data_IF_127297124429
#
_entry.id   IF_127297124429
#
_cell.length_a   1.000
_cell.length_b   1.000
_cell.length_c   1.000
_cell.angle_alpha   90.00
_cell.angle_beta   90.00
_cell.angle_gamma   90.00
#
_symmetry.space_group_name_H-M   'P 1'
#
loop_
_entity.id
_entity.type
_entity.pdbx_description
1 polymer ?
#
# COMPACT_ATOMS: atom_id res chain seq x y z
N UNK A 1 -2.20 4.40 5.80
CA UNK A 1 -1.34 5.05 5.04
C UNK A 1 -0.16 5.48 5.85
N UNK A 2 0.88 5.16 6.23
CA UNK A 2 2.09 4.94 6.93
C UNK A 2 3.47 5.67 6.08
N UNK A 3 3.65 6.68 6.24
CA UNK A 3 4.83 7.22 6.35
C UNK A 3 5.61 7.19 4.62
N UNK A 4 5.53 8.36 3.99
CA UNK A 4 6.67 8.71 2.44
C UNK A 4 7.73 9.24 3.50
N UNK A 5 8.45 8.60 3.87
CA UNK A 5 9.91 9.25 4.70
C UNK A 5 11.02 9.93 3.43
N UNK A 6 10.94 11.17 3.56
CA UNK A 6 12.27 11.94 3.32
C UNK A 6 12.89 13.15 4.23
N UNK A 7 13.81 13.20 4.21
CA UNK A 7 14.87 13.55 5.37
C UNK A 7 14.73 15.20 5.69
N UNK A 8 13.37 15.26 6.15
CA UNK A 8 13.61 16.69 7.10
C UNK A 8 12.27 17.34 7.37
N UNK A 9 11.53 17.29 8.77
CA UNK A 9 10.38 17.53 8.94
C UNK A 9 9.57 18.44 8.59
N UNK A 10 9.86 19.98 7.95
CA UNK A 10 8.60 20.34 7.38
C UNK A 10 9.06 20.81 5.35
N UNK A 11 9.96 20.20 5.17
CA UNK A 11 9.87 19.94 3.52
C UNK A 11 9.47 18.62 3.10
N UNK A 12 9.45 17.52 4.62
CA UNK A 12 9.09 16.17 4.76
C UNK A 12 8.18 15.99 3.99
N UNK A 13 6.78 16.74 3.96
CA UNK A 13 5.58 16.79 4.05
C UNK A 13 5.16 16.74 2.74
N UNK A 14 5.93 18.20 2.29
CA UNK A 14 5.46 18.91 0.83
C UNK A 14 6.23 17.82 -0.70
N UNK A 15 7.44 17.29 -0.17
CA UNK A 15 8.16 15.68 -0.78
C UNK A 15 7.26 14.72 -0.68
N UNK A 16 7.25 14.49 0.35
CA UNK A 16 6.58 13.20 0.45
C UNK A 16 4.95 13.42 -0.28
N UNK A 17 4.23 14.14 -0.46
CA UNK A 17 3.06 14.84 -1.28
C UNK A 17 3.46 14.74 -2.48
N UNK A 18 4.30 15.32 -2.89
CA UNK A 18 4.90 15.50 -4.07
C UNK A 18 5.57 13.88 -5.00
N UNK A 19 5.97 13.24 -4.00
CA UNK A 19 6.22 11.87 -4.57
C UNK A 19 4.95 10.90 -4.79
N UNK A 20 4.32 11.02 -3.47
CA UNK A 20 3.06 10.25 -3.70
C UNK A 20 1.85 10.73 -4.99
N UNK A 21 1.63 12.38 -5.40
CA UNK A 21 0.96 12.66 -6.00
C UNK A 21 1.84 12.05 -7.84
N UNK A 22 2.82 11.94 -7.98
CA UNK A 22 3.87 11.58 -9.48
C UNK A 22 3.74 10.11 -9.10
N UNK A 23 3.84 9.56 -8.02
CA UNK A 23 3.35 8.14 -8.19
C UNK A 23 1.87 7.45 -8.91
N UNK A 24 0.91 8.32 -8.02
CA UNK A 24 -0.25 7.97 -8.59
C UNK A 24 -0.78 8.59 -9.64
N UNK A 25 -0.05 9.65 -10.44
CA UNK A 25 -0.40 9.89 -11.86
C UNK A 25 -0.28 9.42 -12.66
N UNK A 26 1.04 8.43 -13.20
CA UNK A 26 1.01 7.16 -13.81
C UNK A 26 0.25 5.99 -13.35
N UNK A 27 0.08 5.77 -11.69
CA UNK A 27 -0.48 5.05 -11.80
C UNK A 27 -1.98 4.43 -12.15
N UNK A 28 -2.51 6.26 -11.96
CA UNK A 28 -3.80 5.85 -12.42
C UNK A 28 -3.96 5.56 -14.08
N UNK A 29 -3.16 5.19 -14.93
CA UNK A 29 -3.25 4.43 -16.08
C UNK A 29 -2.79 3.39 -15.97
N UNK A 30 -2.94 2.40 -14.97
CA UNK A 30 -2.19 1.15 -14.55
C UNK A 30 -4.29 0.53 -14.41
N UNK A 31 -4.31 -0.95 -14.42
CA UNK A 31 -5.52 -1.68 -14.23
C UNK A 31 -5.13 -2.24 -13.02
N UNK A 32 -3.98 -2.11 -11.92
CA UNK A 32 -3.67 -2.88 -11.02
C UNK A 32 -4.22 -2.49 -9.78
N UNK A 33 -5.02 -3.73 -8.58
CA UNK A 33 -5.39 -2.58 -7.79
C UNK A 33 -4.98 -2.09 -6.87
N UNK A 34 -3.17 -2.27 -6.35
CA UNK A 34 -2.66 -1.35 -5.61
C UNK A 34 -2.57 0.07 -6.40
N UNK A 35 -2.56 -0.05 -7.52
CA UNK A 35 -2.34 1.32 -8.50
C UNK A 35 -3.54 2.05 -8.32
N UNK A 36 -4.84 1.79 -8.38
CA UNK A 36 -6.02 2.28 -7.70
C UNK A 36 -6.32 2.36 -6.71
N UNK A 37 -5.74 1.61 -5.78
CA UNK A 37 -5.66 2.79 -4.61
C UNK A 37 -4.33 3.38 -3.98
N UNK A 38 -3.39 3.58 -4.63
CA UNK A 38 -2.61 4.73 -4.78
C UNK A 38 -3.21 5.82 -5.42
N UNK A 39 -4.06 5.55 -6.52
CA UNK A 39 -4.11 7.08 -6.97
C UNK A 39 -5.69 7.54 -6.68
N UNK A 40 -6.48 6.75 -5.73
CA UNK A 40 -7.39 6.93 -5.45
C UNK A 40 -7.12 8.07 -4.07
N UNK A 41 -5.94 7.48 -3.27
CA UNK A 41 -5.61 7.64 -1.62
C UNK A 41 -5.38 9.36 -2.07
N UNK A 42 -3.80 8.89 -3.28
CA UNK A 42 -3.88 11.29 -3.53
C UNK A 42 -4.89 11.58 -4.23
N UNK A 43 -6.05 11.38 -4.81
CA UNK A 43 -7.15 12.34 -5.21
C UNK A 43 -7.91 12.68 -4.07
N UNK A 44 -8.14 11.70 -3.42
CA UNK A 44 -9.00 11.82 -1.86
C UNK A 44 -8.28 12.72 -1.08
N UNK A 45 -7.00 12.83 -0.93
CA UNK A 45 -6.23 13.36 0.17
C UNK A 45 -5.53 14.66 -0.57
N UNK A 46 -5.04 14.80 -1.61
CA UNK A 46 -4.19 16.09 -2.54
C UNK A 46 -5.13 16.77 -3.71
N UNK A 47 -6.05 16.42 -3.96
CA UNK A 47 -6.50 16.37 -4.94
C UNK A 47 -6.06 15.86 -6.29
N UNK A 48 -6.91 16.46 -7.06
CA UNK A 48 -6.11 15.91 -8.62
C UNK A 48 -4.81 16.13 -9.23
N UNK A 49 -4.33 15.13 -10.03
CA UNK A 49 -3.17 15.44 -10.33
C UNK A 49 -2.92 16.82 -11.37
N UNK A 50 -1.89 17.55 -11.27
CA UNK A 50 -1.65 18.36 -12.37
C UNK A 50 -0.83 17.60 -13.48
N UNK A 51 -1.34 17.36 -14.37
CA UNK A 51 -0.21 16.87 -15.72
C UNK A 51 -0.78 15.86 -16.46
N UNK A 52 -0.19 15.71 -17.90
CA UNK A 52 -0.59 14.25 -18.01
C UNK A 52 0.69 13.51 -18.22
N UNK A 53 0.29 12.18 -18.51
CA UNK A 53 1.32 11.13 -18.80
C UNK A 53 1.67 10.78 -20.27
N UNK A 54 2.41 10.79 -20.34
CA UNK A 54 3.10 10.15 -21.57
C UNK A 54 3.72 8.98 -21.61
N UNK A 55 4.07 8.43 -23.26
CA UNK A 55 4.84 7.35 -23.10
C UNK A 55 5.00 6.14 -21.75
N UNK A 56 3.49 5.82 -21.45
CA UNK A 56 2.76 5.17 -20.02
C UNK A 56 3.17 3.80 -20.71
N UNK A 57 4.18 2.82 -19.77
CA UNK A 57 4.22 1.35 -20.34
C UNK A 57 3.89 0.50 -18.91
N UNK A 58 3.08 -0.05 -18.75
CA UNK A 58 2.90 -1.47 -18.18
C UNK A 58 3.96 -2.85 -18.00
N UNK A 59 4.93 -2.78 -17.07
CA UNK A 59 5.55 -4.50 -17.36
C UNK A 59 4.97 -5.12 -15.94
N UNK A 60 5.71 -6.61 -16.12
CA UNK A 60 5.48 -7.58 -14.70
C UNK A 60 5.99 -6.30 -13.66
N UNK A 61 6.03 -6.15 -12.21
CA UNK A 61 6.79 -5.63 -11.50
C UNK A 61 5.94 -4.05 -11.38
N UNK A 62 5.99 -3.51 -12.43
CA UNK A 62 5.73 -1.81 -12.00
C UNK A 62 5.24 -1.30 -13.29
N UNK A 63 5.27 -0.27 -13.28
CA UNK A 63 4.84 0.74 -14.42
C UNK A 63 6.20 1.77 -14.35
N UNK A 64 5.63 2.77 -15.67
CA UNK A 64 6.75 3.72 -15.98
C UNK A 64 5.95 5.03 -16.62
N UNK A 65 5.82 6.33 -16.67
CA UNK A 65 5.56 7.25 -17.48
C UNK A 65 6.29 8.30 -17.62
N UNK A 66 6.30 9.41 -18.55
CA UNK A 66 6.64 11.08 -18.66
C UNK A 66 5.41 11.50 -18.20
N UNK A 67 5.58 12.06 -16.99
CA UNK A 67 4.56 13.05 -16.45
C UNK A 67 4.79 13.98 -17.01
N UNK A 68 4.45 15.16 -17.31
CA UNK A 68 4.64 16.42 -18.17
C UNK A 68 3.77 17.38 -17.66
N UNK A 69 4.11 18.25 -17.13
CA UNK A 69 3.67 19.80 -16.70
C UNK A 69 3.75 20.82 -17.41
N UNK A 70 2.56 21.55 -17.50
CA UNK A 70 2.82 23.36 -17.70
C UNK A 70 2.95 24.17 -16.87
N UNK A 71 3.67 25.22 -17.34
CA UNK A 71 3.69 25.98 -16.04
C UNK A 71 3.69 27.46 -17.00
N UNK A 72 3.99 28.11 -16.36
CA UNK A 72 3.94 29.48 -17.09
C UNK A 72 5.57 29.83 -17.65
N UNK A 73 6.21 28.83 -17.09
CA UNK A 73 7.67 29.13 -17.31
C UNK A 73 8.07 27.91 -18.43
N UNK A 74 6.92 27.47 -18.77
CA UNK A 74 7.24 26.12 -19.89
C UNK A 74 6.67 24.88 -19.52
N UNK A 75 6.91 23.73 -20.49
CA UNK A 75 6.74 22.00 -19.68
C UNK A 75 7.35 21.97 -19.26
N UNK A 76 7.53 21.16 -18.43
CA UNK A 76 8.47 20.25 -17.18
C UNK A 76 8.19 18.82 -17.58
N UNK A 77 9.15 18.17 -17.62
CA UNK A 77 9.21 16.43 -18.12
C UNK A 77 10.04 15.92 -17.20
N UNK A 78 9.34 14.98 -16.32
CA UNK A 78 9.69 13.97 -15.58
C UNK A 78 9.16 12.50 -15.39
N UNK A 79 10.44 11.68 -15.83
CA UNK A 79 9.72 10.19 -15.95
C UNK A 79 9.33 9.78 -14.32
N UNK A 80 8.90 8.68 -14.12
CA UNK A 80 8.65 8.10 -12.84
C UNK A 80 8.58 6.49 -13.31
N UNK A 81 9.20 6.00 -12.09
CA UNK A 81 8.90 4.65 -12.16
C UNK A 81 8.04 4.25 -10.51
N UNK A 82 7.36 3.51 -11.14
CA UNK A 82 6.51 2.78 -9.37
C UNK A 82 6.45 1.41 -9.63
N UNK A 83 6.58 0.52 -8.50
CA UNK A 83 6.51 -0.84 -8.94
C UNK A 83 7.63 -1.36 -7.80
N UNK A 84 7.86 -2.89 -7.95
CA UNK A 84 8.38 -3.79 -7.15
C UNK A 84 9.87 -3.25 -6.89
N UNK A 85 11.03 -3.40 -5.50
CA UNK A 85 11.94 -3.19 -5.94
C UNK A 85 12.88 -3.92 -7.00
N UNK A 86 12.75 -4.78 -7.24
CA UNK A 86 13.49 -6.14 -8.16
C UNK A 86 13.32 -5.31 -9.28
N UNK A 87 12.14 -4.67 -10.12
CA UNK A 87 11.56 -4.27 -11.29
C UNK A 87 12.42 -2.52 -11.12
N UNK A 88 12.72 -2.04 -9.88
CA UNK A 88 13.64 -0.54 -9.86
C UNK A 88 14.92 -1.14 -10.02
N UNK A 89 15.35 -2.27 -9.97
CA UNK A 89 16.63 -2.84 -9.61
C UNK A 89 17.06 -3.22 -11.39
N UNK A 90 16.34 -3.97 -12.24
CA UNK A 90 16.29 -4.09 -13.21
C UNK A 90 16.11 -2.80 -13.69
N UNK A 91 15.36 -1.66 -13.95
CA UNK A 91 15.26 -0.39 -14.22
C UNK A 91 16.63 0.28 -13.85
N UNK A 92 17.52 -0.12 -13.52
CA UNK A 92 18.80 0.30 -13.55
C UNK A 92 19.04 1.76 -11.90
N UNK A 93 18.25 1.26 -11.35
CA UNK A 93 17.42 2.10 -9.94
C UNK A 93 17.65 1.36 -8.62
N UNK A 94 18.64 0.71 -8.29
CA UNK A 94 18.78 0.38 -7.09
C UNK A 94 18.23 1.13 -5.56
N UNK A 95 17.40 0.54 -4.65
CA UNK A 95 17.20 1.58 -3.84
C UNK A 95 18.90 1.44 -3.00
N UNK A 96 18.37 2.55 -1.66
CA UNK A 96 19.37 3.22 -1.03
C UNK A 96 19.62 2.11 0.05
N UNK A 97 20.46 2.12 1.05
CA UNK A 97 20.82 0.82 2.50
C UNK A 97 19.43 1.23 3.11
N UNK A 98 18.92 2.67 3.34
CA UNK A 98 17.95 3.21 4.41
C UNK A 98 16.73 3.32 3.47
N UNK A 99 16.25 2.68 2.63
CA UNK A 99 15.19 2.39 1.58
C UNK A 99 15.09 0.63 1.97
N UNK A 100 16.41 -0.39 2.01
CA UNK A 100 16.04 -1.34 2.06
C UNK A 100 15.54 -1.87 3.08
N UNK A 101 16.62 -1.22 4.52
CA UNK A 101 16.16 -1.19 5.75
C UNK A 101 14.77 -0.84 6.29
N UNK A 102 13.69 0.08 5.57
CA UNK A 102 12.64 0.62 5.53
C UNK A 102 11.71 -0.77 4.77
N UNK A 103 12.01 -1.13 4.00
CA UNK A 103 11.44 -2.18 3.11
C UNK A 103 10.84 -3.15 3.92
N UNK A 104 12.39 -3.79 4.67
CA UNK A 104 12.01 -4.77 5.58
C UNK A 104 11.38 -4.23 6.73
N UNK A 105 11.00 -3.56 6.97
CA UNK A 105 10.63 -3.17 8.38
C UNK A 105 8.98 -3.34 8.06
N UNK A 106 8.43 -2.32 6.77
CA UNK A 106 6.93 -2.32 6.36
C UNK A 106 6.58 -4.15 6.38
N UNK A 107 7.63 -4.64 5.32
CA UNK A 107 7.77 -6.01 5.63
C UNK A 107 7.36 -6.96 6.46
N UNK A 108 7.65 -6.47 7.22
CA UNK A 108 7.66 -7.29 8.62
C UNK A 108 6.20 -6.77 9.37
N UNK A 109 5.54 -5.57 9.29
CA UNK A 109 4.90 -5.24 9.73
C UNK A 109 3.43 -5.38 8.35
N UNK A 110 3.65 -6.29 7.62
CA UNK A 110 2.37 -7.39 6.72
C UNK A 110 2.33 -6.17 5.81
N UNK A 111 3.05 -5.12 5.35
CA UNK A 111 2.51 -3.86 4.64
C UNK A 111 3.36 -3.90 3.20
N UNK A 112 2.33 -4.14 2.31
CA UNK A 112 2.83 -4.33 0.43
C UNK A 112 3.31 -2.88 0.33
N UNK A 113 4.60 -3.07 -0.15
CA UNK A 113 5.31 -1.62 -0.03
C UNK A 113 5.91 -1.93 -1.63
N UNK A 114 5.19 -0.56 -2.51
CA UNK A 114 5.79 0.12 -3.92
C UNK A 114 7.09 0.97 -3.89
N UNK A 115 8.54 0.59 -5.09
CA UNK A 115 9.35 2.09 -5.07
C UNK A 115 9.12 2.99 -5.82
N UNK A 116 9.25 3.93 -5.24
CA UNK A 116 8.84 5.20 -6.34
C UNK A 116 10.51 5.75 -7.03
N UNK A 117 10.68 6.10 -8.20
CA UNK A 117 11.82 6.54 -8.88
C UNK A 117 11.31 7.69 -9.70
N UNK A 118 12.14 8.96 -9.60
CA UNK A 118 12.21 9.70 -10.27
C UNK A 118 13.36 9.79 -11.72
N UNK A 119 13.34 10.89 -12.72
CA UNK A 119 14.33 11.37 -12.97
C UNK A 119 13.86 12.85 -13.47
N UNK A 120 14.54 14.18 -13.93
CA UNK A 120 14.38 15.31 -14.69
C UNK A 120 14.99 15.59 -15.63
N UNK A 121 13.99 15.65 -16.41
CA UNK A 121 14.96 15.85 -17.79
C UNK A 121 15.61 14.51 -18.69
N UNK A 122 17.17 14.77 -18.80
CA UNK A 122 18.08 13.47 -19.28
C UNK A 122 18.77 13.10 -18.27
N UNK A 123 18.54 13.03 -16.88
CA UNK A 123 19.19 12.35 -15.55
C UNK A 123 18.32 10.90 -15.69
N UNK A 124 19.57 10.03 -15.51
CA UNK A 124 19.10 9.05 -14.66
C UNK A 124 18.20 9.08 -13.24
N UNK A 125 16.84 7.87 -13.57
CA UNK A 125 16.44 7.83 -12.29
C UNK A 125 17.01 7.62 -11.18
N UNK A 126 16.90 8.32 -10.15
CA UNK A 126 16.84 7.77 -8.66
C UNK A 126 15.36 7.45 -7.73
N UNK A 127 15.99 6.46 -7.20
CA UNK A 127 14.85 5.95 -6.07
C UNK A 127 14.54 7.50 -5.39
N UNK A 128 13.66 7.88 -4.84
CA UNK A 128 13.03 8.62 -4.43
C UNK A 128 12.35 8.39 -2.96
N UNK A 129 11.49 7.22 -3.12
CA UNK A 129 10.75 7.05 -1.65
C UNK A 129 10.31 5.63 -1.80
N UNK A 130 9.40 5.41 -0.56
CA UNK A 130 8.58 3.76 -0.82
C UNK A 130 7.37 4.18 -0.30
N UNK A 131 6.42 3.64 -0.85
CA UNK A 131 4.70 4.13 -0.73
C UNK A 131 4.03 2.77 -0.14
N UNK A 132 4.12 2.63 1.12
CA UNK A 132 3.37 1.12 1.90
C UNK A 132 2.28 1.41 1.75
N UNK A 133 1.41 0.39 1.86
CA UNK A 133 0.04 0.14 1.50
C UNK A 133 -0.52 -0.63 2.64
N UNK A 134 -1.28 -0.67 3.43
CA UNK A 134 -2.01 -1.44 4.46
C UNK A 134 -3.54 -2.16 3.91
N UNK A 135 -3.85 -3.46 4.06
CA UNK A 135 -5.56 -3.89 3.44
C UNK A 135 -6.24 -2.92 4.77
N UNK A 136 -7.12 -2.15 4.68
CA UNK A 136 -8.00 -1.59 5.37
C UNK A 136 -9.24 -2.52 5.39
N UNK A 137 -10.04 -3.03 6.61
CA UNK A 137 -11.38 -2.65 6.61
C UNK A 137 -12.42 -2.31 5.82
N UNK A 138 -13.25 -3.02 5.17
CA UNK A 138 -14.71 -2.11 4.89
C UNK A 138 -15.39 -1.18 5.35
N UNK A 139 -15.92 0.06 5.15
CA UNK A 139 -15.90 1.12 5.80
C UNK A 139 -17.44 0.29 6.60
N UNK A 140 -18.08 -0.54 6.27
CA UNK A 140 -18.99 -1.06 6.78
C UNK A 140 -18.71 -2.61 7.58
N UNK A 141 -17.70 -3.08 7.99
CA UNK A 141 -17.53 -4.11 8.77
C UNK A 141 -17.42 -3.65 9.97
N UNK A 142 -17.25 -2.55 10.88
CA UNK A 142 -17.58 -2.34 12.19
C UNK A 142 -18.97 -2.18 12.40
N UNK A 143 -19.83 -2.13 11.38
CA UNK A 143 -21.07 -2.23 11.62
C UNK A 143 -21.67 -3.45 11.42
N UNK A 144 -21.37 -4.59 10.23
CA UNK A 144 -21.74 -5.75 10.40
C UNK A 144 -21.04 -6.64 11.74
N UNK A 145 -19.73 -6.39 11.91
CA UNK A 145 -19.45 -7.36 13.58
C UNK A 145 -20.37 -6.81 15.03
N UNK A 146 -20.86 -5.13 14.85
CA UNK A 146 -21.38 -5.09 16.32
C UNK A 146 -23.07 -5.40 15.52
N UNK A 147 -23.69 -5.79 14.66
CA UNK A 147 -24.97 -6.44 14.35
C UNK A 147 -24.90 -7.87 14.93
N UNK A 148 -23.48 -9.03 14.55
CA UNK A 148 -23.37 -9.90 14.48
C UNK A 148 -23.20 -10.24 16.34
N UNK A 149 -22.87 -9.70 17.20
CA UNK A 149 -22.66 -9.54 18.36
C UNK A 149 -24.08 -9.34 19.10
N UNK A 150 -25.15 -8.25 18.60
CA UNK A 150 -26.00 -7.78 19.18
C UNK A 150 -27.05 -9.44 19.03
N UNK A 151 -26.60 -10.20 17.41
CA UNK A 151 -27.58 -11.38 17.64
C UNK A 151 -26.98 -12.52 18.33
N UNK A 152 -26.20 -12.29 19.23
CA UNK A 152 -25.45 -12.94 20.26
C UNK A 152 -24.06 -14.57 19.24
N UNK A 153 -23.91 -13.82 18.49
CA UNK A 153 -22.92 -14.73 17.10
C UNK A 153 -21.45 -13.71 17.99
N UNK A 154 -20.40 -14.63 18.47
CA UNK A 154 -18.84 -14.33 18.18
C UNK A 154 -18.11 -14.60 16.76
N UNK A 155 -18.05 -13.20 16.24
CA UNK A 155 -17.11 -13.07 14.90
C UNK A 155 -15.96 -13.50 15.59
N UNK A 156 -15.24 -14.14 14.67
CA UNK A 156 -13.66 -14.90 14.67
C UNK A 156 -12.96 -14.47 13.16
N UNK A 157 -11.66 -13.64 13.64
CA UNK A 157 -10.90 -13.40 12.53
C UNK A 157 -9.66 -14.65 12.44
N UNK A 158 -9.86 -14.95 11.18
CA UNK A 158 -8.74 -16.58 10.68
C UNK A 158 -8.13 -15.75 9.39
N UNK A 159 -6.95 -15.45 9.93
CA UNK A 159 -5.88 -15.17 8.08
C UNK A 159 -4.61 -15.39 8.47
N UNK A 160 -4.09 -15.58 7.55
CA UNK A 160 -2.57 -15.43 7.30
C UNK A 160 -1.63 -14.79 7.32
N UNK A 161 -2.15 -13.53 7.46
CA UNK A 161 -1.54 -12.36 8.74
C UNK A 161 -0.26 -12.44 9.10
N UNK A 162 0.24 -11.29 9.37
CA UNK A 162 1.12 -11.39 11.17
C UNK A 162 0.28 -11.01 12.06
N UNK A 163 0.60 -11.76 13.53
CA UNK A 163 -0.06 -11.38 14.51
C UNK A 163 -0.54 -9.99 14.88
N UNK A 164 0.10 -9.32 14.62
CA UNK A 164 0.23 -7.88 15.05
C UNK A 164 -1.16 -7.05 13.38
N UNK A 165 -0.98 -7.24 12.77
CA UNK A 165 -1.43 -6.92 11.43
C UNK A 165 -3.06 -7.33 12.12
N UNK A 166 -3.16 -8.82 12.19
CA UNK A 166 -4.29 -9.06 12.79
C UNK A 166 -5.45 -8.59 13.96
N UNK A 167 -4.72 -8.54 14.54
CA UNK A 167 -4.89 -7.78 16.22
C UNK A 167 -5.39 -6.47 15.62
N UNK A 168 -4.62 -5.60 15.16
CA UNK A 168 -4.53 -4.01 14.55
C UNK A 168 -6.49 -4.26 13.81
N UNK A 169 -6.47 -4.80 12.76
CA UNK A 169 -7.71 -5.33 11.90
C UNK A 169 -8.61 -5.70 12.88
N UNK A 170 -8.61 -6.29 13.88
CA UNK A 170 -9.53 -7.21 14.63
C UNK A 170 -10.22 -6.07 15.74
N UNK A 171 -9.54 -5.04 15.97
CA UNK A 171 -9.83 -4.03 17.22
C UNK A 171 -10.45 -3.52 16.17
N UNK A 172 -9.82 -2.82 14.88
CA UNK A 172 -10.84 -1.76 14.22
C UNK A 172 -12.05 -2.08 13.95
N UNK A 173 -12.31 -3.26 13.69
CA UNK A 173 -13.56 -3.51 13.75
C UNK A 173 -14.42 -3.85 14.52
N UNK A 174 -14.10 -4.41 16.01
CA UNK A 174 -14.79 -4.48 16.65
C UNK A 174 -14.56 -6.32 17.58
N UNK A 175 -13.55 -7.12 16.77
CA UNK A 175 -13.27 -8.06 17.20
C UNK A 175 -12.61 -8.61 18.08
N UNK A 176 -13.42 -9.37 19.31
CA UNK A 176 -12.11 -10.09 20.71
C UNK A 176 -10.83 -10.36 20.36
N UNK A 177 -9.82 -9.57 20.83
CA UNK A 177 -8.49 -10.19 20.79
C UNK A 177 -8.48 -11.84 20.79
N UNK A 178 -9.19 -12.23 21.36
CA UNK A 178 -9.13 -13.67 21.66
C UNK A 178 -9.83 -14.78 20.82
N UNK A 179 -10.62 -13.94 19.83
CA UNK A 179 -11.21 -14.43 18.30
C UNK A 179 -10.42 -14.16 17.30
N UNK A 180 -8.90 -14.10 17.69
CA UNK A 180 -8.44 -14.03 16.50
C UNK A 180 -6.82 -14.53 16.31
N UNK A 181 -6.96 -15.43 14.94
CA UNK A 181 -6.21 -16.57 14.84
C UNK A 181 -5.05 -16.42 13.49
N UNK A 182 -4.17 -15.79 13.66
CA UNK A 182 -3.12 -15.07 12.46
C UNK A 182 -1.74 -15.99 12.27
N UNK A 183 -1.70 -16.11 11.03
CA UNK A 183 -0.72 -16.97 10.81
C UNK A 183 -0.86 -17.95 10.02
N UNK A 184 -2.12 -18.44 9.76
CA UNK A 184 -2.33 -19.58 9.64
C UNK A 184 -2.76 -19.87 8.05
N UNK A 185 -2.14 -21.05 7.99
CA UNK A 185 -2.35 -21.19 6.72
C UNK A 185 -3.60 -22.34 6.16
N UNK A 186 -3.38 -22.15 4.83
CA UNK A 186 -4.85 -22.37 4.22
C UNK A 186 -5.20 -23.97 4.86
N UNK A 187 -4.27 -24.87 4.75
CA UNK A 187 -4.52 -26.35 5.70
C UNK A 187 -5.16 -26.31 7.15
N UNK A 188 -4.18 -25.74 7.50
CA UNK A 188 -4.73 -25.34 9.06
C UNK A 188 -5.93 -24.49 9.74
N UNK A 189 -6.59 -23.28 8.49
CA UNK A 189 -7.59 -22.79 8.64
C UNK A 189 -9.00 -23.89 8.78
N UNK A 190 -8.88 -25.26 7.97
CA UNK A 190 -10.04 -26.44 8.40
C UNK A 190 -9.70 -26.67 9.77
N UNK A 191 -8.67 -27.13 10.06
CA UNK A 191 -8.13 -27.57 11.55
C UNK A 191 -8.75 -26.52 12.55
N UNK A 192 -8.38 -25.42 12.55
CA UNK A 192 -9.19 -24.54 13.54
C UNK A 192 -10.72 -24.36 13.48
N UNK A 193 -11.47 -24.44 12.58
CA UNK A 193 -12.55 -24.59 12.78
C UNK A 193 -12.97 -25.91 13.05
N UNK A 194 -12.62 -27.01 12.74
CA UNK A 194 -12.94 -28.52 13.44
C UNK A 194 -12.29 -27.96 14.89
N UNK A 195 -11.37 -27.71 15.38
CA UNK A 195 -11.18 -27.29 16.87
C UNK A 195 -12.38 -26.68 17.81
N UNK A 196 -12.82 -25.82 17.11
CA UNK A 196 -13.93 -24.46 17.47
C UNK A 196 -15.24 -25.69 17.63
N UNK A 197 -15.60 -26.55 16.48
CA UNK A 197 -16.64 -27.19 16.50
C UNK A 197 -16.68 -28.14 17.61
N UNK A 198 -15.48 -28.94 17.85
CA UNK A 198 -15.63 -30.14 18.71
C UNK A 198 -15.17 -29.08 20.14
N UNK A 199 -14.94 -27.93 20.46
CA UNK A 199 -15.57 -27.08 21.36
C UNK A 199 -16.38 -26.81 21.95
N UNK A 200 -17.32 -27.53 21.07
CA UNK A 200 -19.29 -26.95 20.95
C UNK A 200 -19.34 -25.75 20.23
N UNK A 201 -18.64 -25.18 19.62
CA UNK A 201 -19.38 -23.77 18.69
C UNK A 201 -19.78 -24.47 17.68
N UNK A 202 -21.00 -23.72 17.25
CA UNK A 202 -21.52 -23.82 15.90
C UNK A 202 -20.81 -22.75 14.73
N UNK A 203 -20.09 -23.21 14.12
CA UNK A 203 -19.24 -22.82 13.03
C UNK A 203 -19.79 -22.88 11.71
#
# INVERSE_FOLDING_TARGET
>A
FTDVTADNASSKSERSVSILSDAAAVEALSEHPIAHAIARFATENYGAFLGTVENFEGVPGGVRGELVRTRDEGKSRRLVLVGTPEYLLQAGVPLTEKQHQMLEQTRSEGLTTVAVARAIGTKDPLPVGLIALADSPKPESAQAIAELHELGLEPTLLTGDAPEVAQAIASSVGINPENVFAGVTPERKSEVIAQLQDEGYRV
#
